data_IF_977137246454
#
_entry.id   IF_977137246454
#
_cell.length_a   1.000
_cell.length_b   1.000
_cell.length_c   1.000
_cell.angle_alpha   90.00
_cell.angle_beta   90.00
_cell.angle_gamma   90.00
#
_symmetry.space_group_name_H-M   'P 1'
#
loop_
_entity.id
_entity.type
_entity.pdbx_description
1 polymer ?
#
# COMPACT_ATOMS: atom_id res chain seq x y z
N UNK A 1 -23.02 -7.59 41.61
CA UNK A 1 -22.43 -7.43 41.49
C UNK A 1 -21.54 -9.20 42.03
N UNK A 2 -20.39 -9.21 40.98
CA UNK A 2 -19.35 -8.53 40.54
C UNK A 2 -18.04 -9.84 40.09
N UNK A 3 -18.27 -10.74 39.08
CA UNK A 3 -17.61 -10.44 37.77
C UNK A 3 -15.75 -10.84 38.47
N UNK A 4 -14.99 -12.46 38.00
CA UNK A 4 -14.46 -12.16 37.86
C UNK A 4 -13.92 -13.64 36.82
N UNK A 5 -13.89 -13.62 35.59
CA UNK A 5 -13.86 -14.88 34.48
C UNK A 5 -13.88 -14.44 33.14
N UNK A 6 -12.59 -14.92 32.65
CA UNK A 6 -12.18 -14.98 31.81
C UNK A 6 -11.15 -13.66 30.88
N UNK A 7 -9.81 -14.27 30.96
CA UNK A 7 -8.82 -13.97 30.49
C UNK A 7 -7.77 -15.33 30.02
N UNK A 8 -8.25 -15.92 29.30
CA UNK A 8 -7.20 -16.68 28.76
C UNK A 8 -7.43 -17.36 27.14
N UNK A 9 -6.96 -16.67 26.36
CA UNK A 9 -7.30 -17.08 24.65
C UNK A 9 -6.16 -16.11 24.03
N UNK A 10 -5.17 -15.95 24.09
CA UNK A 10 -4.08 -14.99 23.23
C UNK A 10 -2.91 -15.18 23.07
N UNK A 11 -2.39 -16.56 23.13
CA UNK A 11 -1.19 -17.36 22.89
C UNK A 11 -1.37 -18.58 22.37
N UNK A 12 -2.05 -18.67 21.10
CA UNK A 12 -1.77 -19.99 19.98
C UNK A 12 -1.66 -20.19 18.71
N UNK A 13 -0.98 -18.60 18.54
CA UNK A 13 -0.48 -18.50 16.76
C UNK A 13 0.66 -18.47 16.61
N UNK A 14 1.55 -19.59 16.70
CA UNK A 14 3.35 -18.65 16.57
C UNK A 14 3.96 -20.64 16.36
N UNK A 15 3.47 -21.46 16.00
CA UNK A 15 3.87 -22.66 16.03
C UNK A 15 3.75 -23.73 15.02
N UNK A 16 3.11 -23.43 14.30
CA UNK A 16 2.13 -24.44 13.22
C UNK A 16 3.15 -24.47 11.61
N UNK A 17 3.37 -23.25 11.18
CA UNK A 17 4.13 -23.08 10.01
C UNK A 17 5.58 -23.23 10.17
N UNK A 18 6.14 -23.19 10.93
CA UNK A 18 7.78 -23.53 10.96
C UNK A 18 8.36 -25.21 10.98
N UNK A 19 7.27 -26.06 11.17
CA UNK A 19 7.81 -27.49 11.11
C UNK A 19 7.54 -28.00 9.96
N UNK A 20 7.04 -27.68 8.60
CA UNK A 20 6.60 -28.39 7.29
C UNK A 20 7.82 -27.67 6.64
N UNK A 21 8.82 -27.06 6.57
CA UNK A 21 9.70 -26.57 5.83
C UNK A 21 11.00 -27.57 5.95
N UNK A 22 11.02 -28.62 6.85
CA UNK A 22 12.68 -29.15 7.36
C UNK A 22 12.13 -30.60 6.78
N UNK A 23 11.29 -31.25 6.26
CA UNK A 23 11.31 -32.49 5.61
C UNK A 23 10.87 -32.20 4.17
N UNK A 24 11.91 -31.92 2.89
CA UNK A 24 12.21 -32.30 1.68
C UNK A 24 13.18 -31.68 1.12
N UNK A 25 14.50 -32.70 0.40
CA UNK A 25 15.15 -32.07 -0.80
C UNK A 25 17.12 -31.60 0.12
N UNK A 26 17.22 -32.41 1.02
CA UNK A 26 18.74 -32.51 0.97
C UNK A 26 19.31 -33.00 -0.46
N UNK A 27 19.77 -31.90 -1.21
CA UNK A 27 21.09 -32.35 -2.16
C UNK A 27 21.96 -31.26 -2.58
N UNK A 28 23.30 -32.07 -2.73
CA UNK A 28 24.50 -31.40 -2.24
C UNK A 28 24.95 -29.94 -2.75
N UNK A 29 25.93 -29.63 -1.82
CA UNK A 29 26.82 -28.39 -1.94
C UNK A 29 27.65 -28.67 -3.60
N UNK A 30 28.19 -27.95 -4.14
CA UNK A 30 29.60 -27.99 -5.01
C UNK A 30 29.62 -26.01 -5.00
N UNK A 31 30.94 -25.48 -4.75
CA UNK A 31 31.61 -24.44 -4.68
C UNK A 31 31.94 -24.24 -6.10
N UNK A 32 31.04 -22.83 -6.88
CA UNK A 32 32.30 -21.81 -7.18
C UNK A 32 32.01 -20.34 -7.31
N UNK A 33 32.95 -19.81 -6.80
CA UNK A 33 33.05 -18.31 -6.66
C UNK A 33 32.81 -17.41 -8.42
N UNK A 34 32.01 -16.54 -8.46
CA UNK A 34 32.29 -15.34 -9.58
C UNK A 34 31.03 -14.14 -8.58
N UNK A 35 31.73 -13.06 -8.61
CA UNK A 35 31.24 -11.64 -8.13
C UNK A 35 30.61 -10.72 -9.28
N UNK A 36 29.55 -10.00 -8.81
CA UNK A 36 29.85 -8.72 -9.48
C UNK A 36 28.70 -8.41 -11.08
N UNK A 37 27.96 -9.21 -11.25
CA UNK A 37 26.86 -9.07 -12.51
C UNK A 37 25.39 -8.93 -11.98
N UNK A 38 24.57 -9.16 -10.95
CA UNK A 38 23.58 -9.34 -10.60
C UNK A 38 22.47 -8.08 -10.42
N UNK A 39 23.46 -6.96 -10.27
CA UNK A 39 22.75 -5.85 -9.88
C UNK A 39 22.02 -4.76 -11.35
N UNK A 40 22.76 -5.11 -12.17
CA UNK A 40 21.90 -4.27 -13.58
C UNK A 40 21.13 -5.54 -13.91
N UNK A 41 20.47 -6.52 -14.07
CA UNK A 41 19.28 -7.10 -14.64
C UNK A 41 18.90 -6.65 -13.50
N UNK A 42 18.86 -6.76 -12.26
CA UNK A 42 17.77 -6.28 -11.37
C UNK A 42 16.94 -4.84 -11.50
N UNK A 43 17.90 -4.17 -11.90
CA UNK A 43 17.25 -2.57 -12.60
C UNK A 43 16.58 -2.47 -13.49
N UNK A 44 17.46 -3.15 -14.80
CA UNK A 44 16.43 -3.75 -16.00
C UNK A 44 15.18 -4.09 -16.36
N UNK A 45 14.87 -4.91 -14.85
CA UNK A 45 13.42 -5.37 -14.69
C UNK A 45 12.58 -4.60 -13.92
N UNK A 46 12.78 -3.55 -13.66
CA UNK A 46 12.31 -2.30 -12.74
C UNK A 46 11.56 -1.42 -13.81
N UNK A 47 12.16 -1.61 -15.04
CA UNK A 47 12.17 -0.66 -16.57
C UNK A 47 10.90 -1.17 -17.05
N UNK A 48 10.82 -2.69 -17.24
CA UNK A 48 9.87 -3.34 -18.18
C UNK A 48 8.58 -3.21 -17.63
N UNK A 49 8.48 -3.33 -16.40
CA UNK A 49 6.87 -2.75 -15.97
C UNK A 49 5.97 -1.67 -16.51
N UNK A 50 7.20 -0.83 -16.46
CA UNK A 50 6.70 0.71 -17.14
C UNK A 50 6.49 1.02 -18.35
N UNK A 51 6.42 0.10 -19.56
CA UNK A 51 5.71 0.32 -20.79
C UNK A 51 4.60 0.17 -20.95
N UNK A 52 3.62 0.98 -20.79
CA UNK A 52 2.86 1.25 -21.59
C UNK A 52 2.02 2.59 -22.30
N UNK A 53 1.96 2.37 -23.31
CA UNK A 53 2.05 3.63 -24.28
C UNK A 53 1.63 4.67 -24.27
N UNK A 54 1.73 5.93 -24.94
CA UNK A 54 1.48 6.78 -25.27
C UNK A 54 0.40 7.76 -25.17
N UNK A 55 -0.03 8.51 -23.99
CA UNK A 55 -1.17 9.71 -23.71
C UNK A 55 -1.83 10.11 -22.03
N UNK A 56 -1.03 9.50 -21.55
CA UNK A 56 -1.23 9.92 -19.48
C UNK A 56 -0.17 10.74 -19.05
N UNK A 57 -0.63 11.64 -18.63
CA UNK A 57 0.73 12.47 -18.62
C UNK A 57 1.83 11.75 -17.11
N UNK A 58 2.78 12.00 -17.53
CA UNK A 58 4.14 11.30 -16.83
C UNK A 58 3.58 11.24 -15.29
N UNK A 59 3.97 10.65 -14.77
CA UNK A 59 4.40 10.73 -13.20
C UNK A 59 5.48 10.91 -12.83
N UNK A 60 5.66 11.47 -12.44
CA UNK A 60 7.50 12.36 -12.06
C UNK A 60 8.02 11.09 -10.77
N UNK A 61 8.90 10.38 -10.85
CA UNK A 61 9.44 9.98 -9.49
C UNK A 61 10.63 10.09 -9.21
N UNK A 62 11.22 9.90 -7.46
CA UNK A 62 12.04 9.82 -7.19
C UNK A 62 12.18 8.54 -6.44
N UNK A 63 13.75 8.33 -5.64
CA UNK A 63 14.12 7.52 -5.04
C UNK A 63 13.89 7.87 -3.63
N UNK A 64 12.57 7.40 -2.84
CA UNK A 64 12.91 7.82 -1.58
C UNK A 64 13.16 6.32 -0.33
N UNK A 65 14.04 6.34 0.00
CA UNK A 65 14.27 5.29 1.04
C UNK A 65 14.80 4.08 -0.02
N UNK A 66 15.37 4.29 -1.10
CA UNK A 66 15.19 3.30 -2.01
C UNK A 66 14.00 2.55 -2.80
N UNK A 67 12.62 2.92 -2.86
CA UNK A 67 12.10 2.99 -3.13
C UNK A 67 11.70 3.68 -4.10
N UNK A 68 10.87 3.34 -5.64
CA UNK A 68 10.87 4.91 -6.70
C UNK A 68 9.45 5.01 -6.32
N UNK A 69 9.02 6.63 -5.61
CA UNK A 69 7.87 6.86 -4.97
C UNK A 69 7.53 8.43 -5.93
N UNK A 70 6.44 7.78 -6.19
CA UNK A 70 5.29 9.21 -7.39
C UNK A 70 5.98 10.18 -6.46
N UNK A 71 6.01 11.65 -7.18
CA UNK A 71 5.87 12.94 -6.72
C UNK A 71 4.38 13.01 -7.33
N UNK A 72 3.61 12.92 -6.23
CA UNK A 72 1.97 13.03 -6.50
C UNK A 72 1.45 13.70 -4.91
N UNK A 73 0.84 14.62 -4.85
CA UNK A 73 -0.27 15.11 -3.89
C UNK A 73 -0.71 14.30 -3.73
N UNK A 74 -1.75 14.56 -2.66
CA UNK A 74 -3.29 13.73 -2.42
C UNK A 74 -4.23 13.83 -3.26
N UNK A 75 -4.45 14.93 -3.56
CA UNK A 75 -5.61 15.76 -5.09
C UNK A 75 -4.95 14.89 -6.40
N UNK A 76 -3.51 15.06 -6.46
CA UNK A 76 -3.29 14.19 -8.21
C UNK A 76 -3.29 13.06 -7.89
N UNK A 77 -3.18 11.89 -6.86
CA UNK A 77 -3.61 10.48 -6.57
C UNK A 77 -4.88 10.46 -6.78
N UNK A 78 -5.68 11.20 -6.45
CA UNK A 78 -7.47 10.80 -6.54
C UNK A 78 -7.35 10.98 -7.85
N UNK A 79 -7.37 12.43 -8.33
CA UNK A 79 -7.54 12.61 -9.90
C UNK A 79 -7.05 11.12 -10.43
N UNK A 80 -6.09 10.77 -10.66
CA UNK A 80 -5.07 9.72 -11.12
C UNK A 80 -6.28 8.29 -11.09
N UNK A 81 -6.46 8.06 -9.72
CA UNK A 81 -7.87 6.98 -9.69
C UNK A 81 -9.08 7.65 -10.69
N UNK A 82 -9.83 8.46 -10.80
CA UNK A 82 -10.80 8.75 -11.76
C UNK A 82 -10.38 9.17 -13.16
N UNK A 83 -8.88 8.85 -13.52
CA UNK A 83 -8.27 9.10 -14.88
C UNK A 83 -8.04 7.28 -15.62
N UNK A 84 -7.81 6.71 -14.45
CA UNK A 84 -7.45 5.00 -14.22
C UNK A 84 -9.00 4.36 -14.46
N UNK A 85 -9.85 4.93 -13.93
CA UNK A 85 -11.46 4.58 -13.80
C UNK A 85 -11.90 4.76 -15.36
N UNK A 86 -11.30 5.79 -16.19
CA UNK A 86 -12.15 6.24 -17.25
C UNK A 86 -11.41 5.36 -18.26
N UNK A 87 -9.60 5.46 -18.40
CA UNK A 87 -9.00 4.47 -18.96
C UNK A 87 -9.47 2.74 -18.79
N UNK A 88 -10.07 1.93 -18.24
CA UNK A 88 -10.70 0.54 -17.87
C UNK A 88 -12.45 0.58 -18.71
N UNK A 89 -12.73 2.06 -18.72
CA UNK A 89 -13.95 1.79 -19.55
C UNK A 89 -13.64 2.17 -20.81
N UNK A 90 -12.80 2.36 -21.32
CA UNK A 90 -12.08 2.44 -23.05
C UNK A 90 -11.79 1.48 -23.37
N UNK A 91 -11.59 0.42 -22.34
CA UNK A 91 -10.47 -0.73 -22.89
C UNK A 91 -9.13 -0.69 -22.39
N UNK A 92 -8.55 0.80 -22.12
CA UNK A 92 -7.09 0.88 -22.62
C UNK A 92 -6.58 0.67 -20.93
N UNK A 93 -7.09 -0.32 -20.41
CA UNK A 93 -6.60 -0.61 -18.92
C UNK A 93 -6.75 -1.94 -18.47
N UNK A 94 -6.19 -3.09 -19.12
CA UNK A 94 -6.49 -4.40 -18.80
C UNK A 94 -6.38 -5.06 -17.44
N UNK A 95 -5.42 -4.18 -16.83
CA UNK A 95 -5.03 -4.91 -15.00
C UNK A 95 -5.19 -3.41 -14.56
N UNK A 96 -5.51 -4.04 -12.92
CA UNK A 96 -5.55 -2.71 -12.26
C UNK A 96 -4.17 -2.14 -11.90
N UNK A 97 -4.35 -1.19 -11.47
CA UNK A 97 -2.88 -0.59 -10.83
C UNK A 97 -3.09 -0.74 -9.16
N UNK A 98 -1.75 -1.50 -8.83
CA UNK A 98 -1.21 -1.44 -7.56
C UNK A 98 -0.94 -0.11 -6.72
N UNK A 99 -1.53 0.36 -5.83
CA UNK A 99 -1.20 1.46 -5.43
C UNK A 99 -1.08 1.42 -4.07
N UNK A 100 -0.04 1.37 -3.73
CA UNK A 100 1.13 0.76 -2.20
C UNK A 100 1.50 2.28 -1.21
N UNK A 101 0.96 2.43 -0.10
CA UNK A 101 1.69 3.63 0.38
C UNK A 101 2.82 3.23 1.35
N UNK A 102 3.61 3.55 1.03
CA UNK A 102 5.21 3.76 1.64
C UNK A 102 5.40 4.54 3.09
N UNK A 103 5.61 4.09 3.80
CA UNK A 103 6.30 4.15 5.26
C UNK A 103 7.68 3.95 6.03
N UNK A 104 7.82 4.21 7.01
CA UNK A 104 9.11 3.25 7.45
C UNK A 104 9.43 1.98 7.44
N UNK A 105 8.03 1.32 7.96
CA UNK A 105 7.98 0.09 8.10
C UNK A 105 7.96 -0.81 6.31
N UNK A 106 7.68 -0.12 5.85
CA UNK A 106 7.62 -0.12 4.47
C UNK A 106 9.12 -0.51 3.69
N UNK A 107 9.64 0.56 3.90
CA UNK A 107 11.09 0.97 3.81
C UNK A 107 12.18 -0.18 4.43
N UNK A 108 11.78 -0.52 5.60
CA UNK A 108 12.62 -1.48 6.22
C UNK A 108 12.48 -2.65 5.91
N UNK A 109 11.14 -3.10 5.73
CA UNK A 109 11.28 -4.12 5.04
C UNK A 109 11.32 -4.49 3.66
N UNK A 110 11.65 -3.36 2.70
CA UNK A 110 11.35 -3.47 1.25
C UNK A 110 13.34 -3.79 1.08
N UNK A 111 14.04 -3.38 2.09
CA UNK A 111 15.40 -3.61 2.56
C UNK A 111 15.77 -5.12 2.68
N UNK A 112 15.24 -5.85 3.90
CA UNK A 112 15.22 -6.84 4.73
C UNK A 112 14.38 -7.53 4.59
N UNK A 113 13.86 -7.62 3.39
CA UNK A 113 12.90 -8.98 2.94
C UNK A 113 13.27 -9.24 1.53
N UNK A 114 13.50 -9.63 0.83
CA UNK A 114 13.58 -10.00 -0.48
C UNK A 114 12.32 -10.20 -1.57
N UNK A 115 11.24 -11.25 -0.94
CA UNK A 115 9.93 -11.36 -1.54
C UNK A 115 9.15 -9.95 -1.13
N UNK A 116 9.34 -9.58 0.20
CA UNK A 116 8.44 -8.57 0.16
C UNK A 116 9.18 -7.00 -0.94
N UNK A 117 10.17 -7.28 -1.23
CA UNK A 117 10.67 -6.01 -2.08
C UNK A 117 10.80 -6.50 -3.42
N UNK A 118 9.80 -8.06 -4.04
CA UNK A 118 9.33 -8.08 -4.90
C UNK A 118 8.01 -7.81 -5.35
N UNK A 119 7.11 -7.73 -4.09
CA UNK A 119 5.81 -6.84 -4.04
C UNK A 119 5.84 -5.67 -4.70
N UNK A 120 6.25 -4.52 -3.73
CA UNK A 120 6.96 -3.55 -3.45
C UNK A 120 7.34 -3.12 -5.40
N UNK A 121 8.30 -3.74 -5.96
CA UNK A 121 8.46 -3.55 -7.27
C UNK A 121 7.83 -4.07 -8.09
N UNK A 122 6.25 -4.57 -8.08
CA UNK A 122 5.19 -4.57 -8.43
C UNK A 122 4.30 -3.55 -8.87
N UNK A 123 3.85 -2.92 -7.46
CA UNK A 123 3.66 -1.84 -7.82
C UNK A 123 3.17 -0.96 -8.28
N UNK A 124 2.37 -0.54 -9.01
CA UNK A 124 2.22 0.43 -10.08
C UNK A 124 2.57 1.94 -9.43
N UNK A 125 1.70 2.27 -8.32
CA UNK A 125 2.25 3.75 -8.00
C UNK A 125 2.61 3.42 -6.12
N UNK A 126 3.32 4.16 -6.06
CA UNK A 126 3.87 4.32 -4.42
C UNK A 126 4.22 5.67 -3.85
N UNK A 127 3.29 5.86 -3.35
CA UNK A 127 2.95 7.31 -2.18
C UNK A 127 3.61 7.19 -1.12
N UNK A 128 3.95 8.51 -0.81
CA UNK A 128 4.76 8.90 0.46
C UNK A 128 3.37 8.89 1.78
N UNK A 129 3.37 8.06 2.32
CA UNK A 129 2.28 7.79 3.64
C UNK A 129 3.31 9.08 4.53
N UNK A 130 4.64 8.70 5.27
CA UNK A 130 5.22 9.03 5.81
C UNK A 130 5.87 9.97 6.43
N UNK A 131 5.52 11.49 7.10
CA UNK A 131 6.47 12.18 6.91
C UNK A 131 7.46 12.35 6.69
N UNK A 132 8.73 11.40 7.13
CA UNK A 132 9.53 11.22 7.63
C UNK A 132 10.54 11.18 6.33
N UNK A 133 9.21 10.66 4.89
CA UNK A 133 9.28 10.45 3.84
C UNK A 133 9.86 12.09 2.47
N UNK A 134 8.84 12.48 3.13
CA UNK A 134 8.60 13.99 2.32
C UNK A 134 10.09 14.78 2.96
N UNK A 135 10.03 14.81 4.13
CA UNK A 135 11.31 15.45 5.16
C UNK A 135 12.55 15.04 4.16
N UNK A 136 13.11 13.43 4.00
CA UNK A 136 13.89 13.26 3.29
C UNK A 136 13.69 13.39 2.28
N UNK A 137 13.05 13.44 0.93
CA UNK A 137 12.81 14.54 -0.40
C UNK A 137 13.40 15.86 -0.38
N UNK A 138 12.59 16.52 0.97
CA UNK A 138 13.10 17.94 0.98
C UNK A 138 14.95 17.87 0.94
N UNK A 139 15.63 17.19 1.59
CA UNK A 139 16.50 17.41 1.60
C UNK A 139 17.57 16.94 1.03
N UNK A 140 17.15 16.06 0.10
CA UNK A 140 18.07 15.53 -1.38
C UNK A 140 17.65 15.25 -1.87
N UNK A 141 16.58 15.56 -2.64
CA UNK A 141 16.06 16.07 -4.29
C UNK A 141 15.97 17.23 -4.57
N UNK A 142 15.88 17.32 -5.70
CA UNK A 142 15.65 18.72 -6.21
C UNK A 142 14.07 18.55 -6.57
N UNK A 143 13.38 17.98 -6.90
CA UNK A 143 12.02 17.61 -7.14
C UNK A 143 11.43 16.95 -6.22
N UNK A 144 11.00 17.29 -4.38
CA UNK A 144 10.99 16.99 -3.65
C UNK A 144 9.46 16.45 -3.41
N UNK A 145 8.87 15.41 -3.03
CA UNK A 145 7.05 15.07 -2.19
C UNK A 145 6.95 16.68 -1.88
N UNK A 146 5.68 16.99 -2.72
CA UNK A 146 4.55 17.81 -2.30
C UNK A 146 4.17 18.32 -0.99
N UNK A 147 3.74 16.62 -0.59
CA UNK A 147 3.65 16.58 0.58
C UNK A 147 3.09 14.81 0.88
N UNK A 148 2.74 14.76 2.49
CA UNK A 148 2.18 13.41 2.88
C UNK A 148 0.99 13.00 2.31
N UNK A 149 0.74 11.83 1.88
CA UNK A 149 -0.10 11.38 1.36
C UNK A 149 -0.28 10.39 2.28
N UNK A 150 -0.82 10.82 3.29
CA UNK A 150 -2.09 9.26 4.60
C UNK A 150 -3.00 9.49 4.08
N UNK A 151 -2.68 7.70 4.21
CA UNK A 151 -3.90 6.78 3.68
C UNK A 151 -5.19 7.32 3.68
N UNK A 152 -5.36 7.32 5.69
CA UNK A 152 -6.47 8.18 5.98
C UNK A 152 -6.74 9.30 5.82
N UNK A 153 -5.68 10.16 4.65
CA UNK A 153 -6.71 11.69 4.62
C UNK A 153 -7.45 11.60 2.80
N UNK A 154 -5.83 10.55 2.15
CA UNK A 154 -6.19 10.24 0.51
C UNK A 154 -7.55 9.50 0.47
N UNK A 155 -8.27 8.84 1.55
CA UNK A 155 -9.73 8.12 1.69
C UNK A 155 -10.52 8.94 1.16
N UNK A 156 -10.45 10.47 2.00
CA UNK A 156 -11.43 11.34 1.86
C UNK A 156 -11.69 12.15 0.23
N UNK A 157 -10.48 12.50 -0.49
CA UNK A 157 -10.02 13.03 -1.65
C UNK A 157 -10.91 12.23 -2.19
N UNK A 158 -10.29 10.60 -2.33
CA UNK A 158 -11.17 9.89 -3.31
C UNK A 158 -12.50 9.49 -3.09
N UNK A 159 -13.02 9.79 -1.76
CA UNK A 159 -14.53 9.44 -1.50
C UNK A 159 -15.12 10.65 -2.06
N UNK A 160 -14.66 11.91 -2.04
CA UNK A 160 -15.15 13.57 -2.35
C UNK A 160 -15.17 12.98 -4.16
N UNK A 161 -14.33 12.88 -4.89
CA UNK A 161 -14.08 12.36 -6.42
C UNK A 161 -15.04 11.18 -6.62
N UNK A 162 -15.44 10.61 -5.91
CA UNK A 162 -15.87 9.44 -6.18
C UNK A 162 -17.46 9.43 -6.29
N UNK A 163 -17.60 10.67 -5.61
CA UNK A 163 -19.09 10.89 -4.72
C UNK A 163 -19.36 11.57 -6.51
N UNK A 164 -18.40 12.39 -6.93
CA UNK A 164 -19.09 13.52 -8.11
C UNK A 164 -18.77 12.69 -9.44
N UNK A 165 -18.15 11.36 -9.47
CA UNK A 165 -18.00 11.03 -10.78
C UNK A 165 -18.43 9.11 -10.92
N UNK A 166 -19.27 9.22 -9.85
CA UNK A 166 -19.71 7.68 -9.18
C UNK A 166 -19.17 7.08 -9.82
N UNK A 167 -17.76 6.56 -9.19
CA UNK A 167 -16.57 5.65 -9.12
C UNK A 167 -17.25 5.02 -8.16
N UNK A 168 -17.12 3.48 -8.39
CA UNK A 168 -17.44 2.34 -7.39
C UNK A 168 -16.43 2.03 -6.59
N UNK A 169 -16.42 1.87 -4.95
CA UNK A 169 -15.57 1.22 -4.67
C UNK A 169 -15.76 0.12 -3.97
N UNK A 170 -14.95 -1.00 -3.67
CA UNK A 170 -15.31 -2.12 -2.64
C UNK A 170 -13.53 -1.94 -1.82
N UNK A 171 -14.71 -2.37 -0.50
CA UNK A 171 -13.84 -2.28 0.94
C UNK A 171 -13.61 -3.89 1.57
N UNK A 172 -12.48 -4.27 1.50
CA UNK A 172 -11.63 -5.43 2.05
C UNK A 172 -10.81 -5.68 2.86
N UNK A 173 -11.32 -6.33 4.12
CA UNK A 173 -10.74 -5.91 5.17
C UNK A 173 -11.06 -5.53 6.62
N UNK A 174 -10.15 -5.73 7.43
CA UNK A 174 -10.41 -5.31 8.95
C UNK A 174 -11.06 -6.60 9.77
N UNK A 175 -11.78 -6.43 10.74
CA UNK A 175 -12.92 -7.60 11.69
C UNK A 175 -13.80 -7.22 10.52
N UNK A 176 -14.89 -8.63 11.51
CA UNK A 176 -16.63 -7.87 11.13
C UNK A 176 -17.01 -7.21 11.26
N UNK A 177 -17.57 -6.85 10.55
CA UNK A 177 -17.92 -5.44 10.47
C UNK A 177 -18.15 -4.19 10.39
N UNK A 178 -16.34 -4.14 10.16
CA UNK A 178 -15.22 -3.04 10.28
C UNK A 178 -15.67 -2.20 9.17
N UNK A 179 -15.43 -2.77 8.19
CA UNK A 179 -15.03 -2.18 6.66
C UNK A 179 -17.09 -1.85 6.37
N UNK A 180 -17.60 -2.59 6.86
CA UNK A 180 -18.88 -2.00 6.43
C UNK A 180 -19.30 -0.62 7.39
N UNK A 181 -18.93 -0.53 8.23
CA UNK A 181 -19.00 0.44 9.38
C UNK A 181 -18.23 1.96 8.92
N UNK A 182 -17.03 1.41 8.51
CA UNK A 182 -16.12 2.20 7.66
C UNK A 182 -17.02 3.02 6.64
N UNK A 183 -17.28 2.19 5.38
CA UNK A 183 -18.34 2.72 4.37
C UNK A 183 -19.63 3.35 4.95
N UNK A 184 -20.49 3.04 5.95
CA UNK A 184 -21.79 3.68 6.45
C UNK A 184 -20.93 5.18 6.77
N UNK A 185 -19.96 5.21 7.49
CA UNK A 185 -19.66 6.79 7.96
C UNK A 185 -18.90 7.60 6.85
N UNK A 186 -18.80 7.16 5.66
CA UNK A 186 -18.11 7.76 4.75
C UNK A 186 -19.15 8.22 3.60
N UNK A 187 -20.28 7.46 3.79
CA UNK A 187 -21.77 7.82 3.09
C UNK A 187 -22.25 9.03 3.93
N UNK A 188 -22.33 9.14 5.42
CA UNK A 188 -22.65 9.85 6.09
C UNK A 188 -21.94 11.73 5.58
N UNK A 189 -20.85 11.77 5.81
CA UNK A 189 -19.96 12.09 5.05
C UNK A 189 -20.21 13.07 3.46
N UNK A 190 -20.10 11.94 2.47
CA UNK A 190 -20.37 11.72 0.76
C UNK A 190 -21.55 10.89 0.72
N UNK A 191 -22.97 11.17 0.45
CA UNK A 191 -24.11 11.07 -0.19
C UNK A 191 -24.08 9.79 -0.88
N UNK A 192 -23.26 10.72 -2.40
CA UNK A 192 -23.14 9.83 -3.67
C UNK A 192 -22.52 8.93 -3.35
N UNK A 193 -21.80 8.40 -2.56
CA UNK A 193 -20.39 7.60 -3.06
C UNK A 193 -20.34 6.38 -2.72
N UNK A 194 -20.42 5.63 -3.60
CA UNK A 194 -20.72 3.84 -4.13
C UNK A 194 -19.86 3.38 -3.85
N UNK A 195 -19.93 2.87 -2.17
CA UNK A 195 -19.57 1.56 -1.80
C UNK A 195 -20.55 0.18 -2.42
N UNK A 196 -20.19 -0.35 -2.84
CA UNK A 196 -21.03 -1.47 -3.79
C UNK A 196 -20.56 -2.67 -3.20
N UNK A 197 -19.54 -3.25 -2.58
CA UNK A 197 -19.16 -4.29 -1.69
C UNK A 197 -18.55 -4.33 -0.39
N UNK A 198 -18.47 -5.00 0.79
CA UNK A 198 -17.83 -4.90 1.77
C UNK A 198 -18.06 -6.06 2.59
N UNK A 199 -16.36 -6.44 2.84
CA UNK A 199 -15.94 -7.34 3.08
C UNK A 199 -14.69 -7.48 4.23
N UNK A 200 -14.77 -8.40 5.19
CA UNK A 200 -14.09 -8.35 6.14
C UNK A 200 -12.75 -9.24 6.04
N UNK A 201 -11.57 -9.30 6.32
CA UNK A 201 -10.23 -9.61 5.87
C UNK A 201 -9.77 -11.24 6.44
N UNK A 202 -10.98 -11.95 6.80
CA UNK A 202 -10.61 -13.02 7.41
C UNK A 202 -11.14 -14.57 6.05
N UNK A 203 -10.66 -14.56 5.49
CA UNK A 203 -11.40 -15.91 4.49
C UNK A 203 -10.03 -16.40 4.58
N UNK A 204 -10.39 -18.06 3.85
CA UNK A 204 -9.16 -18.82 3.65
C UNK A 204 -8.71 -18.93 1.53
N UNK A 205 -7.83 -19.20 1.33
CA UNK A 205 -6.85 -19.21 0.34
C UNK A 205 -8.04 -19.93 -0.87
N UNK A 206 -9.04 -20.93 -0.64
CA UNK A 206 -9.85 -21.82 -1.44
C UNK A 206 -10.26 -20.49 -2.20
N UNK A 207 -11.56 -19.65 -0.91
CA UNK A 207 -12.21 -19.11 -1.46
C UNK A 207 -11.91 -17.48 -2.01
N UNK A 208 -10.82 -17.82 -2.71
CA UNK A 208 -10.24 -16.23 -3.37
C UNK A 208 -10.93 -16.29 -4.60
N UNK A 209 -11.25 -17.21 -5.93
CA UNK A 209 -11.60 -16.85 -6.99
C UNK A 209 -13.36 -16.27 -6.76
N UNK A 210 -13.87 -16.96 -5.84
CA UNK A 210 -14.87 -16.93 -5.34
C UNK A 210 -15.24 -15.06 -5.16
N UNK A 211 -14.56 -14.98 -4.14
CA UNK A 211 -14.28 -13.52 -3.55
C UNK A 211 -13.79 -12.07 -5.26
N UNK A 212 -12.74 -12.62 -5.88
CA UNK A 212 -12.64 -12.01 -6.91
C UNK A 212 -13.89 -12.13 -7.90
N UNK A 213 -14.67 -12.94 -7.93
CA UNK A 213 -15.85 -13.24 -9.01
C UNK A 213 -16.91 -12.62 -8.22
N UNK A 214 -17.05 -12.40 -6.96
CA UNK A 214 -18.25 -11.16 -6.23
C UNK A 214 -17.56 -10.09 -6.27
N UNK A 215 -16.64 -9.64 -6.03
CA UNK A 215 -16.00 -8.11 -6.45
C UNK A 215 -16.58 -8.07 -7.45
N UNK A 216 -16.18 -8.29 -8.93
CA UNK A 216 -15.89 -8.34 -10.10
C UNK A 216 -17.69 -7.76 -10.47
N UNK A 217 -18.44 -8.80 -10.05
CA UNK A 217 -20.12 -8.74 -10.45
C UNK A 217 -20.54 -7.41 -9.45
N UNK A 218 -20.09 -7.36 -8.26
CA UNK A 218 -20.53 -5.86 -8.07
C UNK A 218 -20.46 -4.37 -8.67
N UNK A 219 -19.58 -4.45 -9.90
CA UNK A 219 -19.14 -3.27 -10.65
C UNK A 219 -17.93 -2.74 -10.24
N UNK A 220 -17.23 -3.56 -9.19
CA UNK A 220 -16.89 -2.35 -8.72
C UNK A 220 -15.35 -2.14 -9.28
N UNK A 221 -15.03 -0.91 -9.05
CA UNK A 221 -13.62 0.17 -9.92
C UNK A 221 -12.62 0.32 -9.08
N UNK A 222 -12.57 0.52 -8.29
CA UNK A 222 -11.48 0.51 -6.94
C UNK A 222 -11.67 0.00 -5.98
N UNK A 223 -10.46 -0.95 -5.31
CA UNK A 223 -10.45 -1.77 -4.44
C UNK A 223 -9.82 -1.19 -3.25
N UNK A 224 -10.37 -0.83 -2.18
CA UNK A 224 -9.51 -0.70 -0.85
C UNK A 224 -9.48 -1.86 -0.25
N UNK A 225 -7.92 -2.40 0.03
CA UNK A 225 -7.60 -3.57 0.49
C UNK A 225 -6.97 -3.78 2.01
N UNK A 226 -7.49 -3.81 3.03
CA UNK A 226 -7.23 -3.55 4.31
C UNK A 226 -6.96 -4.66 4.85
N UNK A 227 -5.94 -5.63 5.04
CA UNK A 227 -5.12 -7.23 5.62
C UNK A 227 -4.00 -6.80 6.21
N UNK A 228 -3.61 -5.51 6.31
CA UNK A 228 -2.38 -5.68 7.09
C UNK A 228 -1.17 -5.86 6.10
N UNK A 229 0.45 -5.54 6.19
CA UNK A 229 1.53 -5.90 5.38
C UNK A 229 2.04 -7.06 6.28
N UNK A 230 2.49 -7.62 5.60
CA UNK A 230 2.56 -8.12 3.70
C UNK A 230 1.41 -8.38 3.35
N UNK A 231 0.87 -9.25 3.55
CA UNK A 231 -0.60 -10.08 3.33
C UNK A 231 -1.51 -9.07 2.52
N UNK A 232 -1.68 -7.82 2.51
CA UNK A 232 -2.18 -6.95 1.39
C UNK A 232 -1.93 -6.38 -0.15
N UNK A 233 -0.07 -6.88 -0.22
CA UNK A 233 1.42 -6.53 -0.88
C UNK A 233 0.85 -8.03 -1.97
N UNK A 234 1.03 -9.06 -1.02
CA UNK A 234 0.86 -10.58 -1.53
C UNK A 234 -0.40 -10.86 -1.96
N UNK A 235 -1.66 -10.23 -1.89
CA UNK A 235 -2.86 -10.34 -1.99
C UNK A 235 -3.31 -9.52 -3.21
N UNK A 236 -2.84 -8.02 -3.52
CA UNK A 236 -3.16 -7.57 -4.23
C UNK A 236 -1.89 -8.17 -5.82
N UNK A 237 -1.46 -8.44 -5.40
CA UNK A 237 -0.20 -9.09 -6.42
C UNK A 237 -0.56 -10.03 -7.66
N UNK A 238 -0.91 -11.33 -5.98
CA UNK A 238 -2.03 -12.44 -6.60
C UNK A 238 -3.61 -12.04 -7.06
N UNK A 239 -3.84 -11.21 -7.21
CA UNK A 239 -5.32 -10.61 -7.64
C UNK A 239 -5.56 -10.24 -8.89
N UNK A 240 -4.49 -9.33 -9.37
CA UNK A 240 -4.51 -8.43 -10.10
C UNK A 240 -4.84 -8.63 -11.52
N UNK A 241 -4.58 -9.77 -11.87
CA UNK A 241 -5.00 -10.81 -12.92
C UNK A 241 -6.04 -10.90 -13.10
N UNK A 242 -6.74 -11.56 -11.50
CA UNK A 242 -8.53 -12.07 -11.66
C UNK A 242 -9.11 -11.05 -11.00
N UNK A 243 -8.66 -9.58 -11.16
CA UNK A 243 -9.47 -8.67 -11.12
C UNK A 243 -9.38 -7.61 -11.73
N UNK A 244 -9.10 -8.12 -13.36
CA UNK A 244 -8.68 -7.17 -14.76
C UNK A 244 -10.73 -6.55 -14.78
N UNK A 245 -10.90 -5.65 -15.12
CA UNK A 245 -11.72 -4.61 -15.09
C UNK A 245 -12.05 -3.78 -14.17
N UNK A 246 -10.97 -3.59 -12.59
CA UNK A 246 -10.95 -2.63 -11.97
C UNK A 246 -9.92 -1.66 -12.30
N UNK A 247 -9.96 -0.47 -12.21
CA UNK A 247 -8.97 0.02 -12.36
C UNK A 247 -7.51 -0.14 -11.13
N UNK A 248 -8.10 0.04 -9.82
CA UNK A 248 -7.09 0.65 -8.82
C UNK A 248 -7.03 -0.96 -7.96
N UNK A 249 -6.09 -1.69 -7.24
CA UNK A 249 -6.04 -2.11 -6.10
C UNK A 249 -5.40 -1.43 -4.92
N UNK A 250 -5.97 -0.26 -4.07
CA UNK A 250 -5.19 0.53 -2.82
C UNK A 250 -4.91 0.02 -1.69
N UNK A 251 -3.70 -0.63 -1.28
CA UNK A 251 -3.47 -1.45 -0.14
C UNK A 251 -3.87 0.10 1.18
N UNK A 252 -4.23 -0.43 2.17
CA UNK A 252 -4.61 0.76 3.13
C UNK A 252 -4.61 0.06 4.76
N UNK A 253 -4.15 -1.23 4.72
CA UNK A 253 -3.84 -1.54 6.04
C UNK A 253 -5.03 -1.25 7.06
N UNK A 254 -5.12 -0.64 8.31
CA UNK A 254 -5.63 -0.76 9.24
C UNK A 254 -6.62 0.63 9.01
N UNK A 255 -6.81 1.22 7.68
CA UNK A 255 -7.78 2.36 7.67
C UNK A 255 -9.15 2.43 8.19
N UNK A 256 -9.93 1.11 7.86
CA UNK A 256 -11.10 0.62 8.09
C UNK A 256 -11.64 1.12 9.70
N UNK A 257 -10.14 0.71 10.42
CA UNK A 257 -10.24 0.65 12.00
C UNK A 257 -10.52 2.24 12.17
N UNK A 258 -10.24 3.05 11.82
CA UNK A 258 -9.82 4.33 11.82
C UNK A 258 -10.88 4.82 11.90
N UNK A 259 -11.42 4.97 10.58
CA UNK A 259 -12.77 4.97 10.18
C UNK A 259 -13.93 4.45 11.16
N UNK A 260 -13.92 3.62 11.20
CA UNK A 260 -14.85 2.75 11.86
C UNK A 260 -15.03 2.96 13.93
N UNK A 261 -13.70 2.82 14.04
CA UNK A 261 -13.72 3.14 15.57
C UNK A 261 -13.56 4.40 16.47
N UNK A 262 -13.44 5.42 15.27
CA UNK A 262 -13.08 6.88 15.75
C UNK A 262 -11.93 7.06 16.52
N UNK A 263 -10.75 6.49 16.31
CA UNK A 263 -9.70 6.12 16.54
C UNK A 263 -9.26 7.74 16.97
N UNK A 264 -9.27 8.40 17.75
CA UNK A 264 -9.23 9.94 17.99
C UNK A 264 -7.34 10.03 17.32
N UNK A 265 -7.65 10.94 16.35
CA UNK A 265 -6.46 10.86 15.69
C UNK A 265 -5.30 11.97 16.47
N UNK A 266 -3.87 12.42 16.06
CA UNK A 266 -3.09 12.71 16.88
C UNK A 266 -3.43 14.76 16.95
N UNK A 267 -3.69 15.47 17.62
CA UNK A 267 -3.70 16.81 17.75
C UNK A 267 -2.85 17.49 16.70
N UNK A 268 -3.67 18.24 15.51
CA UNK A 268 -3.09 18.94 14.77
C UNK A 268 -1.37 19.06 14.89
N UNK A 269 -1.17 19.78 15.37
CA UNK A 269 0.13 19.94 15.67
C UNK A 269 0.67 19.00 15.65
N UNK A 270 1.05 18.18 16.42
CA UNK A 270 1.42 16.94 16.39
C UNK A 270 1.71 16.10 14.70
N UNK A 271 0.49 16.46 13.87
CA UNK A 271 0.34 15.99 12.79
C UNK A 271 1.28 16.89 11.81
N UNK A 272 1.30 17.89 11.96
CA UNK A 272 1.79 18.79 11.13
C UNK A 272 3.42 18.95 11.26
N UNK A 273 4.12 18.52 12.15
CA UNK A 273 5.34 18.58 12.45
C UNK A 273 5.76 17.30 12.59
N UNK A 274 4.92 16.25 12.15
CA UNK A 274 4.83 14.79 11.46
C UNK A 274 5.00 13.65 12.90
N UNK A 275 4.80 14.13 14.03
CA UNK A 275 5.07 13.14 15.15
C UNK A 275 3.67 12.23 15.36
N UNK A 276 2.74 12.34 14.63
CA UNK A 276 1.99 11.20 14.39
C UNK A 276 1.49 10.01 14.87
N UNK A 277 2.97 9.06 14.18
CA UNK A 277 3.46 8.13 14.87
C UNK A 277 4.04 7.58 16.44
N UNK A 278 3.78 8.76 16.91
CA UNK A 278 4.33 8.79 18.69
C UNK A 278 3.38 8.91 19.16
N UNK A 279 2.36 9.62 19.03
CA UNK A 279 0.87 9.33 19.34
C UNK A 279 -0.10 7.93 19.42
N UNK A 280 0.11 7.43 18.22
CA UNK A 280 0.20 6.16 17.80
C UNK A 280 0.79 5.02 18.71
N UNK A 281 2.04 5.11 18.95
CA UNK A 281 2.75 4.45 20.13
C UNK A 281 2.05 4.78 21.71
N UNK A 282 1.15 5.37 21.50
CA UNK A 282 0.85 6.01 22.80
C UNK A 282 -0.48 5.19 23.02
N UNK A 283 -1.30 5.18 22.11
CA UNK A 283 -2.55 4.43 21.69
C UNK A 283 -2.32 2.91 21.86
N UNK A 284 -0.83 2.40 21.28
CA UNK A 284 -1.24 0.96 20.59
C UNK A 284 0.62 0.41 20.99
N UNK A 285 1.08 0.51 22.34
CA UNK A 285 2.19 0.46 22.46
C UNK A 285 2.71 -1.02 22.22
N UNK A 286 2.08 -2.17 22.96
CA UNK A 286 2.02 -3.34 22.32
C UNK A 286 2.33 -3.92 21.09
N UNK A 287 1.87 -2.69 19.90
CA UNK A 287 1.69 -3.16 18.65
C UNK A 287 2.52 -1.95 18.13
N UNK A 288 3.18 -1.34 18.08
CA UNK A 288 3.55 -0.26 17.53
C UNK A 288 5.22 -0.10 18.18
N UNK A 289 5.60 -0.29 19.58
CA UNK A 289 6.95 0.02 19.87
C UNK A 289 7.60 -0.88 19.55
N UNK A 290 7.76 -1.92 19.38
CA UNK A 290 8.28 -3.14 18.77
C UNK A 290 8.86 -2.80 17.20
N UNK A 291 7.42 -2.47 16.67
CA UNK A 291 7.56 -2.10 15.06
C UNK A 291 8.84 -1.26 15.23
N UNK A 292 8.58 -0.24 15.65
CA UNK A 292 9.25 0.89 15.16
C UNK A 292 10.84 1.12 15.77
N UNK A 293 10.97 0.40 16.94
CA UNK A 293 12.27 0.01 17.83
C UNK A 293 13.30 -0.67 16.30
N UNK A 294 12.80 -1.88 15.48
CA UNK A 294 12.92 -2.48 14.73
C UNK A 294 12.95 -1.54 13.33
N UNK A 295 12.26 -1.11 13.00
CA UNK A 295 11.79 -0.76 11.40
C UNK A 295 12.61 0.74 11.77
N UNK A 296 12.14 1.98 12.54
CA UNK A 296 12.93 3.42 12.57
C UNK A 296 14.62 3.25 11.98
N UNK A 297 15.60 2.70 12.96
CA UNK A 297 16.81 2.61 12.55
C UNK A 297 17.31 2.30 11.14
N UNK A 298 16.71 1.09 10.68
CA UNK A 298 16.96 0.95 9.42
C UNK A 298 16.15 1.86 8.42
N UNK A 299 15.09 2.63 8.58
CA UNK A 299 14.12 2.90 7.71
C UNK A 299 15.19 3.85 7.86
N UNK A 300 15.78 5.00 8.96
CA UNK A 300 16.13 5.87 8.68
C UNK A 300 17.28 6.43 7.85
N UNK A 301 18.32 5.35 7.70
CA UNK A 301 19.36 4.80 7.58
C UNK A 301 19.37 4.49 5.92
N UNK A 302 18.23 3.66 5.35
CA UNK A 302 17.99 4.26 4.22
C UNK A 302 17.48 5.52 3.79
N UNK A 303 16.92 5.98 4.18
CA UNK A 303 16.06 7.33 4.19
C UNK A 303 17.45 8.17 3.79
N UNK A 304 18.94 7.94 4.73
CA UNK A 304 19.71 9.10 4.62
C UNK A 304 20.63 8.71 3.07
N UNK A 305 20.97 7.51 3.27
CA UNK A 305 21.55 6.50 2.08
C UNK A 305 21.09 6.63 0.70
N UNK A 306 19.80 6.33 0.38
CA UNK A 306 18.93 5.98 -0.70
C UNK A 306 17.51 6.99 -1.24
N UNK A 307 17.89 8.36 -0.96
CA UNK A 307 16.74 9.03 -1.31
C UNK A 307 17.92 9.88 -2.03
N UNK A 308 17.37 10.06 -3.91
CA UNK A 308 17.87 11.09 -4.35
C UNK A 308 17.02 11.17 -6.14
N UNK A 309 17.27 11.79 -6.27
CA UNK A 309 16.75 11.80 -7.75
C UNK A 309 16.54 11.31 -8.40
N UNK A 310 15.85 10.11 -8.94
CA UNK A 310 16.20 9.21 -9.63
C UNK A 310 16.65 9.72 -11.63
N UNK A 311 18.02 9.53 -11.81
CA UNK A 311 18.26 10.07 -13.28
C UNK A 311 17.41 9.28 -14.24
N UNK A 312 17.26 8.29 -14.11
CA UNK A 312 16.70 7.25 -15.33
C UNK A 312 15.05 6.93 -15.26
N UNK A 313 14.70 8.08 -14.64
CA UNK A 313 12.85 8.06 -15.68
C UNK A 313 12.99 9.05 -16.79
N UNK A 314 13.97 9.40 -17.42
CA UNK A 314 13.60 10.31 -18.84
C UNK A 314 12.70 9.69 -19.20
N UNK A 315 11.18 10.31 -19.37
CA UNK A 315 10.38 10.10 -20.29
C UNK A 315 10.71 10.94 -21.60
N UNK A 316 10.54 10.69 -23.03
CA UNK A 316 11.07 11.03 -24.05
C UNK A 316 11.04 12.51 -24.32
N UNK A 317 12.43 12.82 -24.76
CA UNK A 317 12.79 14.17 -25.08
C UNK A 317 11.68 14.86 -26.05
N UNK A 318 11.11 15.88 -25.60
CA UNK A 318 10.26 16.58 -26.72
C UNK A 318 11.55 17.30 -28.04
N UNK A 319 11.14 16.53 -29.22
CA UNK A 319 11.68 17.20 -30.10
C UNK A 319 10.69 18.34 -30.81
N UNK A 320 10.75 19.74 -30.99
CA UNK A 320 9.73 20.49 -31.23
C UNK A 320 9.22 20.32 -32.33
#
# INVERSE_FOLDING_TARGET
MSHFGRLSTYFRWSGAVQRRLRADGAVRLNDSRSGSRDDNTFQRQLVHGALLNESSGRTSLIRVGGIPTAVLSRKQLARRMDEDCRLVSLGHLAEPRIIVASNGSVIARFHLNRDFRRLISKASIVDADGASLVFASRLFCRSPLPERVATTDLIHDCADLASQKCIRFYFLGGKPEVALRASQKLKLIFPNLQVVGCRDGYFNRADEDEICSEILRTGAQVLWLGLGSPMQEEIACSWQKKLGGLAWIRTCGGLFDHIAEDVPRAPRWMQDIGLEWLYRIYQEPRRLLFRYLWSNPVALFYLLTKTYDDPIYRGPVVLK
#
